data_IF_551453082223
#
_entry.id   IF_551453082223
#
_cell.length_a   1.000
_cell.length_b   1.000
_cell.length_c   1.000
_cell.angle_alpha   90.00
_cell.angle_beta   90.00
_cell.angle_gamma   90.00
#
_symmetry.space_group_name_H-M   'P 1'
#
loop_
_entity.id
_entity.type
_entity.pdbx_description
1 polymer ?
#
# COMPACT_ATOMS: atom_id res chain seq x y z
N UNK A 1 -11.03 9.45 14.30
CA UNK A 1 -11.68 8.82 13.26
C UNK A 1 -10.40 8.93 11.74
N UNK A 2 -10.13 7.81 10.85
CA UNK A 2 -8.75 8.28 9.84
C UNK A 2 -9.03 8.78 8.92
N UNK A 3 -8.94 9.99 8.13
CA UNK A 3 -9.51 10.37 7.13
C UNK A 3 -9.43 9.40 6.12
N UNK A 4 -10.85 9.35 5.15
CA UNK A 4 -10.75 8.78 3.97
C UNK A 4 -10.04 9.24 2.56
N UNK A 5 -9.24 9.86 2.92
CA UNK A 5 -7.89 10.71 2.35
C UNK A 5 -6.78 10.15 1.38
N UNK A 6 -6.39 10.11 0.52
CA UNK A 6 -5.46 9.36 -0.71
C UNK A 6 -5.74 8.14 -1.46
N UNK A 7 -4.64 7.17 -1.71
CA UNK A 7 -4.69 5.86 -2.74
C UNK A 7 -5.37 5.23 -1.47
N UNK A 8 -6.19 4.53 -1.91
CA UNK A 8 -6.65 2.65 -1.29
C UNK A 8 -6.20 1.33 -1.91
N UNK A 9 -5.51 0.59 -1.84
CA UNK A 9 -5.48 -0.92 -2.29
C UNK A 9 -6.25 -1.79 -1.51
N UNK A 10 -6.60 -2.61 -2.02
CA UNK A 10 -7.69 -3.74 -2.05
C UNK A 10 -6.63 -4.88 -1.60
N UNK A 11 -7.07 -5.61 -0.64
CA UNK A 11 -6.37 -6.37 0.29
C UNK A 11 -6.10 -7.63 -0.35
N UNK A 12 -4.95 -8.10 -1.02
CA UNK A 12 -4.99 -9.50 -1.35
C UNK A 12 -5.12 -9.15 -3.28
N UNK A 13 -5.64 -8.06 -3.73
CA UNK A 13 -5.89 -7.82 -4.98
C UNK A 13 -5.23 -6.62 -5.28
N UNK A 14 -4.25 -6.43 -6.16
CA UNK A 14 -2.89 -5.54 -6.53
C UNK A 14 -4.15 -3.96 -6.99
N UNK A 15 -5.19 -3.48 -6.60
CA UNK A 15 -5.95 -2.57 -7.54
C UNK A 15 -6.26 -1.61 -6.49
N UNK A 16 -5.82 -0.15 -6.97
CA UNK A 16 -5.94 0.82 -6.38
C UNK A 16 -7.72 1.38 -6.86
N UNK A 17 -8.15 1.66 -5.49
CA UNK A 17 -8.84 2.84 -5.89
C UNK A 17 -9.13 4.65 -4.77
N UNK A 18 -9.94 5.01 -5.44
CA UNK A 18 -9.96 6.61 -4.67
C UNK A 18 -11.55 6.30 -3.68
N UNK A 19 -11.32 6.41 -2.88
CA UNK A 19 -13.02 6.87 -1.83
C UNK A 19 -13.14 8.14 -2.38
N UNK A 20 -13.92 8.48 -2.81
CA UNK A 20 -14.48 9.97 -3.28
C UNK A 20 -15.50 10.12 -1.68
N UNK A 21 -15.23 9.75 -0.30
CA UNK A 21 -16.19 9.93 0.47
C UNK A 21 -17.83 9.46 0.35
N UNK A 22 -18.13 9.59 1.43
CA UNK A 22 -20.30 9.04 1.30
C UNK A 22 -20.75 10.05 -0.12
N UNK A 23 -20.98 8.74 -0.67
CA UNK A 23 -21.87 8.89 -2.11
C UNK A 23 -23.16 10.28 -1.28
N UNK A 24 -23.37 10.86 -2.37
CA UNK A 24 -24.74 11.00 -2.47
C UNK A 24 -25.91 10.60 -2.57
N UNK A 25 -25.85 8.78 -1.89
CA UNK A 25 -26.74 7.68 -2.31
C UNK A 25 -28.12 8.40 -1.54
N UNK A 26 -29.23 8.85 -2.36
CA UNK A 26 -30.35 9.30 -1.41
C UNK A 26 -30.69 8.57 -0.24
N UNK A 27 -30.96 6.79 -0.89
CA UNK A 27 -31.61 5.58 0.17
C UNK A 27 -30.22 6.02 1.45
N UNK A 28 -28.62 6.63 1.62
CA UNK A 28 -28.07 5.39 2.38
C UNK A 28 -27.01 6.73 2.12
N UNK A 29 -26.91 7.76 3.12
CA UNK A 29 -25.71 9.16 3.33
C UNK A 29 -24.60 8.52 3.74
N UNK A 30 -24.48 7.28 4.50
CA UNK A 30 -23.30 6.72 5.17
C UNK A 30 -22.67 5.56 3.90
N UNK A 31 -23.00 5.62 2.76
CA UNK A 31 -22.80 4.82 1.88
C UNK A 31 -21.17 5.39 1.11
N UNK A 32 -20.34 4.47 1.22
CA UNK A 32 -18.82 5.25 0.56
C UNK A 32 -19.03 5.33 -0.64
N UNK A 33 -18.67 5.91 -1.98
CA UNK A 33 -18.02 5.96 -3.23
C UNK A 33 -16.56 5.64 -3.46
N UNK A 34 -16.45 4.05 -3.76
CA UNK A 34 -15.25 3.73 -4.23
C UNK A 34 -15.06 3.73 -5.97
N UNK A 35 -14.12 4.21 -6.05
CA UNK A 35 -13.83 4.43 -7.64
C UNK A 35 -12.28 3.86 -8.28
N UNK A 36 -12.49 2.68 -8.86
CA UNK A 36 -11.20 1.86 -9.35
C UNK A 36 -10.55 2.81 -10.49
N UNK A 37 -9.55 2.64 -10.58
CA UNK A 37 -8.48 3.62 -11.69
C UNK A 37 -9.19 2.63 -13.12
N UNK A 38 -10.12 1.77 -13.52
CA UNK A 38 -10.08 1.21 -14.32
C UNK A 38 -11.81 1.86 -15.33
N UNK A 39 -12.12 3.12 -14.04
CA UNK A 39 -13.09 3.26 -14.52
C UNK A 39 -14.52 2.82 -13.35
N UNK A 40 -14.61 1.84 -13.02
CA UNK A 40 -15.76 1.10 -12.56
C UNK A 40 -16.18 1.69 -11.33
N UNK A 41 -17.17 1.83 -10.29
CA UNK A 41 -17.58 2.07 -9.13
C UNK A 41 -18.29 1.06 -8.75
N UNK A 42 -17.89 1.37 -7.02
CA UNK A 42 -18.64 0.50 -6.24
C UNK A 42 -19.10 1.07 -4.99
N UNK A 43 -20.38 0.97 -4.59
CA UNK A 43 -20.86 0.99 -3.12
C UNK A 43 -20.35 0.63 -2.06
N UNK A 44 -20.30 0.58 -1.00
CA UNK A 44 -19.71 -0.07 0.11
C UNK A 44 -20.20 0.57 1.40
N UNK A 45 -20.31 0.01 2.83
CA UNK A 45 -20.15 0.46 3.85
C UNK A 45 -18.66 1.07 4.62
N UNK A 46 -18.14 1.76 5.12
CA UNK A 46 -17.20 2.10 5.77
C UNK A 46 -16.64 0.60 6.62
N UNK A 47 -17.41 0.35 7.14
CA UNK A 47 -17.14 -1.02 7.72
C UNK A 47 -16.38 -2.30 6.77
N UNK A 48 -17.10 -2.19 5.70
CA UNK A 48 -16.87 -3.21 4.35
C UNK A 48 -15.40 -3.00 3.80
N UNK A 49 -15.73 -1.40 4.04
CA UNK A 49 -14.28 -0.76 3.12
C UNK A 49 -13.12 -0.86 3.61
N UNK A 50 -13.05 -0.76 5.16
CA UNK A 50 -11.29 -1.38 5.72
C UNK A 50 -11.36 -2.75 6.07
N UNK A 51 -12.40 -3.35 5.78
CA UNK A 51 -12.37 -4.57 6.06
C UNK A 51 -11.39 -5.27 4.53
N UNK A 52 -11.94 -4.54 3.01
CA UNK A 52 -11.50 -4.84 1.80
C UNK A 52 -10.06 -4.26 1.75
N UNK A 53 -10.11 -2.79 1.98
CA UNK A 53 -8.50 -2.11 1.70
C UNK A 53 -8.06 -1.73 3.03
N UNK A 54 -6.71 -1.27 2.28
CA UNK A 54 -5.71 0.02 3.29
C UNK A 54 -5.67 0.99 2.51
N UNK A 55 -5.14 2.05 3.50
CA UNK A 55 -4.30 2.93 2.54
C UNK A 55 -2.94 2.74 2.42
N UNK A 56 -3.28 3.44 0.91
CA UNK A 56 -1.54 2.91 0.83
C UNK A 56 -0.16 3.59 1.55
N UNK A 57 -0.73 5.25 1.46
CA UNK A 57 0.02 6.20 2.37
C UNK A 57 0.90 5.69 3.79
N UNK A 58 -0.38 5.40 4.21
CA UNK A 58 -0.39 4.34 5.81
C UNK A 58 0.61 3.09 5.67
N UNK A 59 0.89 2.31 4.55
CA UNK A 59 0.84 1.24 4.09
C UNK A 59 3.14 1.48 3.65
N UNK A 60 3.16 2.88 3.23
CA UNK A 60 4.08 2.84 2.82
C UNK A 60 5.26 4.04 3.85
N UNK A 61 4.26 4.99 5.05
CA UNK A 61 4.29 5.38 6.22
C UNK A 61 5.60 4.30 7.16
N UNK A 62 5.66 3.13 7.00
CA UNK A 62 6.13 2.03 7.77
C UNK A 62 7.65 1.69 6.66
N UNK A 63 7.67 1.99 5.18
CA UNK A 63 8.59 1.56 4.68
C UNK A 63 9.53 3.21 4.58
N UNK A 64 10.33 3.32 4.94
CA UNK A 64 11.33 4.67 5.01
C UNK A 64 12.02 4.85 4.36
N UNK A 65 12.40 5.96 3.30
CA UNK A 65 13.81 6.17 2.71
C UNK A 65 15.40 6.05 3.48
N UNK A 66 15.72 5.14 3.00
CA UNK A 66 16.93 5.33 3.98
C UNK A 66 17.04 3.82 5.25
N UNK A 67 15.78 3.34 5.60
CA UNK A 67 15.53 1.77 6.21
C UNK A 67 16.22 0.80 5.75
N UNK A 68 17.16 -0.17 6.36
CA UNK A 68 17.54 -1.27 6.15
C UNK A 68 16.27 -2.34 6.75
N UNK A 69 16.53 -3.30 5.65
CA UNK A 69 15.69 -4.25 6.20
C UNK A 69 16.33 -5.53 5.72
N UNK A 70 15.97 -6.68 6.09
CA UNK A 70 16.51 -8.02 5.86
C UNK A 70 15.68 -8.70 5.42
N UNK A 71 15.75 -9.61 4.35
CA UNK A 71 15.27 -10.34 3.52
C UNK A 71 14.94 -11.78 4.47
N UNK A 72 13.89 -12.51 4.39
CA UNK A 72 13.50 -13.55 4.69
C UNK A 72 13.85 -14.43 3.72
N UNK A 73 14.60 -15.97 4.33
CA UNK A 73 15.05 -17.08 3.38
C UNK A 73 16.42 -16.63 2.79
N UNK A 74 17.19 -15.45 2.29
CA UNK A 74 18.13 -15.50 1.96
C UNK A 74 18.99 -14.43 2.46
N UNK A 75 18.98 -13.94 3.28
CA UNK A 75 19.96 -13.57 4.30
C UNK A 75 21.09 -12.45 3.95
N UNK A 76 20.32 -11.22 3.22
CA UNK A 76 20.85 -10.29 2.82
C UNK A 76 19.98 -9.27 3.28
N UNK A 77 20.25 -8.00 3.76
CA UNK A 77 19.84 -6.91 4.02
C UNK A 77 20.06 -5.43 2.54
N UNK A 78 18.65 -4.95 2.46
CA UNK A 78 18.34 -4.37 1.94
C UNK A 78 18.74 -2.81 2.51
N UNK A 79 18.58 -2.00 1.85
CA UNK A 79 18.83 -0.63 1.80
C UNK A 79 17.59 0.19 1.30
N UNK A 80 16.47 0.81 1.32
CA UNK A 80 15.29 1.23 0.40
C UNK A 80 15.89 2.78 0.59
N UNK A 81 15.81 2.70 -0.69
CA UNK A 81 16.44 4.23 -1.77
C UNK A 81 15.82 5.56 -1.84
N UNK A 82 14.41 5.11 -2.00
CA UNK A 82 13.37 5.77 -3.05
C UNK A 82 12.26 5.39 -2.51
N UNK A 83 10.70 5.92 -2.13
CA UNK A 83 9.44 4.94 -2.86
C UNK A 83 8.25 6.26 -3.50
N UNK A 84 8.16 5.23 -4.81
CA UNK A 84 6.90 5.97 -5.90
C UNK A 84 6.14 4.95 -5.29
N UNK A 85 5.31 6.10 -4.40
CA UNK A 85 3.87 6.35 -3.49
C UNK A 85 2.49 5.49 -4.73
N UNK A 86 2.73 6.94 -6.05
CA UNK A 86 1.83 7.28 -7.32
C UNK A 86 1.45 5.60 -7.82
N UNK A 87 2.90 5.27 -8.54
CA UNK A 87 3.24 3.92 -9.45
C UNK A 87 3.28 2.71 -8.25
N UNK A 88 3.07 2.25 -6.77
CA UNK A 88 3.72 1.87 -6.23
C UNK A 88 4.96 0.87 -6.31
N UNK A 89 6.16 1.90 -6.15
CA UNK A 89 7.00 1.17 -5.73
C UNK A 89 8.19 1.30 -5.05
N UNK A 90 9.19 0.11 -4.55
CA UNK A 90 10.02 0.36 -3.86
C UNK A 90 11.67 0.44 -4.42
N UNK A 91 12.48 1.29 -4.39
CA UNK A 91 13.64 0.96 -4.77
C UNK A 91 14.66 0.95 -3.69
N UNK A 92 15.41 -0.08 -3.79
CA UNK A 92 16.37 -0.38 -3.10
C UNK A 92 17.67 -0.70 -3.49
N UNK A 93 18.90 -1.25 -2.56
CA UNK A 93 20.13 -1.72 -2.96
C UNK A 93 20.39 -3.41 -2.21
N UNK A 94 21.17 -3.73 -3.19
CA UNK A 94 21.50 -5.28 -2.32
C UNK A 94 23.19 -5.14 -2.86
N UNK A 95 24.02 -5.00 -2.08
CA UNK A 95 24.71 -5.67 -2.18
C UNK A 95 25.81 -3.97 -2.96
N UNK A 96 25.14 -2.92 -2.62
CA UNK A 96 25.56 -1.27 -3.67
C UNK A 96 24.79 -1.37 -5.28
N UNK A 97 23.85 -2.82 -5.18
CA UNK A 97 23.59 -2.71 -7.00
C UNK A 97 21.50 -2.41 -6.49
N UNK A 98 21.26 -1.33 -7.39
CA UNK A 98 20.17 -1.08 -7.80
C UNK A 98 19.40 -2.35 -8.20
N UNK A 99 18.13 -2.42 -7.25
CA UNK A 99 16.96 -2.99 -7.41
C UNK A 99 15.83 -2.20 -7.54
N UNK A 100 14.51 -2.81 -8.39
CA UNK A 100 13.51 -2.32 -7.83
C UNK A 100 12.54 -3.52 -7.38
N UNK A 101 11.46 -3.03 -6.43
CA UNK A 101 10.33 -3.54 -6.36
C UNK A 101 9.41 -3.09 -7.11
N UNK A 102 8.62 -3.37 -8.46
CA UNK A 102 7.64 -2.77 -8.89
C UNK A 102 6.40 -3.57 -8.75
N UNK A 103 5.24 -2.64 -8.04
CA UNK A 103 3.68 -3.25 -8.00
C UNK A 103 3.08 -3.23 -9.23
N UNK A 104 3.62 -3.22 -10.36
CA UNK A 104 2.47 -3.60 -11.72
C UNK A 104 1.55 -4.50 -11.25
N UNK A 105 1.85 -6.27 -10.73
CA UNK A 105 1.03 -7.03 -10.94
C UNK A 105 1.33 -8.10 -9.55
N UNK A 106 1.76 -7.33 -8.95
CA UNK A 106 2.13 -7.78 -7.14
C UNK A 106 1.99 -7.54 -6.07
N UNK A 107 1.17 -7.89 -5.12
CA UNK A 107 0.32 -7.40 -3.69
C UNK A 107 1.55 -6.43 -2.97
N UNK A 108 1.74 -5.18 -2.73
CA UNK A 108 2.69 -4.62 -1.63
C UNK A 108 2.74 -5.29 -0.73
N UNK A 109 1.40 -5.92 -0.01
CA UNK A 109 1.50 -7.03 1.30
C UNK A 109 2.74 -7.81 1.44
N UNK A 110 2.99 -8.46 0.07
CA UNK A 110 4.33 -9.38 -0.01
C UNK A 110 6.07 -8.91 0.32
N UNK A 111 6.06 -7.42 -0.18
CA UNK A 111 7.16 -6.42 0.44
C UNK A 111 7.96 -7.16 1.93
N UNK A 112 6.75 -6.89 2.92
CA UNK A 112 6.84 -7.58 3.75
C UNK A 112 6.97 -8.92 4.08
N UNK A 113 6.22 -9.83 3.58
CA UNK A 113 6.39 -10.71 3.64
C UNK A 113 8.17 -11.83 2.99
N UNK A 114 8.60 -10.66 2.40
CA UNK A 114 9.70 -10.65 1.82
C UNK A 114 11.20 -10.18 2.59
N UNK A 115 11.01 -9.19 3.31
CA UNK A 115 11.58 -8.25 3.99
C UNK A 115 10.87 -7.76 5.22
N UNK A 116 11.89 -7.92 6.69
CA UNK A 116 11.35 -7.48 7.52
C UNK A 116 12.28 -6.27 7.71
N UNK A 117 11.59 -5.07 8.96
CA UNK A 117 12.87 -4.40 9.46
C UNK A 117 13.91 -4.63 10.46
N UNK A 118 14.99 -4.30 10.06
CA UNK A 118 15.91 -4.67 10.69
C UNK A 118 15.98 -4.14 12.19
N UNK A 119 15.62 -4.21 13.35
CA UNK A 119 15.44 -3.56 14.69
C UNK A 119 16.98 -3.08 14.82
N UNK A 120 16.68 -2.44 14.81
CA UNK A 120 18.05 -1.57 15.51
C UNK A 120 17.80 -1.57 17.07
N UNK A 121 19.17 -2.68 17.33
CA UNK A 121 19.57 -2.82 18.56
C UNK A 121 19.58 -1.70 19.67
N UNK A 122 18.43 -1.51 19.86
CA UNK A 122 18.60 -0.31 21.32
C UNK A 122 19.61 -0.50 22.30
#
# INVERSE_FOLDING_TARGET
MKALTGFFIRKNKNVQVRCLGPGHCRNDPERLTIKFLNGHTKYMSQKQFFNEFINLDDLLAEITEGSQWESIGSRHTIRVTDIKVRTGRVLFRIDGVPKEYSFSSTDIFRFKDLFLPVREAK
#
